data_IF_777234242498
#
_entry.id   IF_777234242498
#
_cell.length_a   1.000
_cell.length_b   1.000
_cell.length_c   1.000
_cell.angle_alpha   90.00
_cell.angle_beta   90.00
_cell.angle_gamma   90.00
#
_symmetry.space_group_name_H-M   'P 1'
#
loop_
_entity.id
_entity.type
_entity.pdbx_description
1 polymer ?
#
# COMPACT_ATOMS: atom_id res chain seq x y z
N UNK A 1 -0.98 2.35 -8.73
CA UNK A 1 -1.20 2.16 -7.10
C UNK A 1 -1.73 3.71 -6.84
N UNK A 2 -2.41 3.19 -5.80
CA UNK A 2 -2.96 4.77 -4.89
C UNK A 2 -3.43 4.27 -3.81
N UNK A 3 -2.76 4.56 -2.51
CA UNK A 3 -1.23 4.73 -2.10
C UNK A 3 0.05 3.74 -3.46
N UNK A 4 0.64 4.63 -3.59
CA UNK A 4 1.89 3.91 -4.76
C UNK A 4 2.68 3.24 -3.83
N UNK A 5 3.38 1.94 -4.71
CA UNK A 5 4.00 1.09 -3.87
C UNK A 5 5.84 1.04 -4.88
N UNK A 6 6.47 1.17 -4.16
CA UNK A 6 7.00 1.48 -2.54
C UNK A 6 7.02 2.50 -2.01
N UNK A 7 6.59 4.29 -2.45
CA UNK A 7 6.59 5.19 -2.15
C UNK A 7 5.45 5.62 -0.88
N UNK A 8 4.36 5.27 -1.13
CA UNK A 8 3.43 5.25 -0.16
C UNK A 8 2.51 6.43 -0.51
N UNK A 9 3.06 7.06 -1.49
CA UNK A 9 1.96 8.52 -1.97
C UNK A 9 0.99 8.22 -2.30
N UNK A 10 0.23 9.03 -1.94
CA UNK A 10 -1.61 9.07 -2.78
C UNK A 10 -1.35 10.43 -3.81
N UNK A 11 -2.61 10.01 -4.90
CA UNK A 11 -2.49 11.30 -5.73
C UNK A 11 -4.28 11.68 -5.53
N UNK A 12 -4.60 13.13 -5.31
CA UNK A 12 -6.68 12.54 -5.10
C UNK A 12 -6.72 12.30 -6.40
N UNK A 13 -8.05 12.13 -6.28
CA UNK A 13 -8.99 11.21 -7.23
C UNK A 13 -9.24 12.11 -8.02
N UNK A 14 -9.40 13.53 -8.70
CA UNK A 14 -9.40 14.51 -9.47
C UNK A 14 -8.14 14.24 -10.14
N UNK A 15 -6.88 13.69 -9.55
CA UNK A 15 -5.39 13.53 -10.64
C UNK A 15 -5.56 12.16 -11.01
N UNK A 16 -6.65 10.84 -10.73
CA UNK A 16 -6.86 9.65 -11.27
C UNK A 16 -8.41 10.08 -12.25
N UNK A 17 -9.19 11.28 -11.78
CA UNK A 17 -10.18 11.64 -13.22
C UNK A 17 -9.54 11.82 -14.55
N UNK A 18 -8.58 12.97 -14.25
CA UNK A 18 -8.04 13.54 -15.68
C UNK A 18 -7.28 12.04 -16.47
N UNK A 19 -6.30 11.38 -15.46
CA UNK A 19 -5.88 10.39 -16.27
C UNK A 19 -6.88 9.33 -16.74
N UNK A 20 -7.79 8.94 -16.45
CA UNK A 20 -9.02 8.74 -16.72
C UNK A 20 -9.55 9.10 -18.24
N UNK A 21 -9.81 10.41 -17.76
CA UNK A 21 -10.19 11.21 -19.03
C UNK A 21 -9.22 10.51 -20.16
N UNK A 22 -7.81 10.45 -20.30
CA UNK A 22 -6.89 10.71 -21.28
C UNK A 22 -6.98 9.00 -21.94
N UNK A 23 -7.36 8.45 -20.57
CA UNK A 23 -7.14 6.89 -20.93
C UNK A 23 -8.29 6.67 -21.70
N UNK A 24 -9.75 6.78 -21.77
CA UNK A 24 -11.13 6.97 -22.19
C UNK A 24 -10.53 7.43 -23.93
N UNK A 25 -9.98 8.65 -24.30
CA UNK A 25 -9.49 9.22 -25.21
C UNK A 25 -9.11 8.74 -26.22
N UNK A 26 -7.75 7.75 -25.10
CA UNK A 26 -7.43 6.68 -26.41
C UNK A 26 -7.54 5.20 -26.18
N UNK A 27 -8.95 4.80 -25.82
CA UNK A 27 -9.22 3.87 -25.69
C UNK A 27 -8.49 2.99 -24.86
N UNK A 28 -7.93 2.95 -24.03
CA UNK A 28 -7.08 2.14 -23.08
C UNK A 28 -8.03 2.32 -21.75
N UNK A 29 -7.79 1.05 -20.93
CA UNK A 29 -8.26 0.89 -19.76
C UNK A 29 -7.51 1.36 -18.86
N UNK A 30 -8.15 1.94 -17.90
CA UNK A 30 -7.10 1.93 -16.60
C UNK A 30 -7.28 1.58 -15.14
N UNK A 31 -6.29 0.36 -15.02
CA UNK A 31 -6.67 -0.20 -13.59
C UNK A 31 -5.88 0.64 -12.40
N UNK A 32 -6.91 1.17 -11.69
CA UNK A 32 -6.32 1.51 -10.28
C UNK A 32 -6.43 0.67 -9.14
N UNK A 33 -4.94 0.21 -8.71
CA UNK A 33 -4.67 -0.25 -7.39
C UNK A 33 -5.27 0.01 -5.96
N UNK A 34 -6.09 0.43 -5.44
CA UNK A 34 -6.31 0.57 -4.26
C UNK A 34 -5.94 -0.06 -2.79
N UNK A 35 -5.21 -1.33 -3.23
CA UNK A 35 -5.25 -2.08 -1.81
C UNK A 35 -4.44 -1.55 -0.74
N UNK A 36 -4.49 -0.32 -0.74
CA UNK A 36 -3.51 0.26 0.48
C UNK A 36 -4.44 1.70 0.62
N UNK A 37 -5.55 2.05 0.24
CA UNK A 37 -6.52 3.33 -0.12
C UNK A 37 -7.15 3.43 1.77
N UNK A 38 -7.39 1.85 1.61
CA UNK A 38 -8.30 2.06 3.35
C UNK A 38 -7.41 2.54 4.51
N UNK A 39 -6.03 2.45 4.37
CA UNK A 39 -4.74 3.20 5.48
C UNK A 39 -5.14 5.29 5.65
N UNK A 40 -5.62 5.99 4.24
CA UNK A 40 -5.84 7.25 4.09
C UNK A 40 -7.34 7.39 4.85
N UNK A 41 -6.96 8.33 6.26
CA UNK A 41 -7.73 8.98 6.70
C UNK A 41 -9.15 9.59 5.99
N UNK A 42 -8.86 10.11 4.99
CA UNK A 42 -9.87 10.78 4.26
C UNK A 42 -9.95 10.04 2.79
N UNK A 43 -10.11 8.68 2.96
CA UNK A 43 -10.00 7.81 1.51
C UNK A 43 -10.64 8.35 0.05
N UNK A 44 -11.69 8.83 0.86
CA UNK A 44 -12.54 8.98 -0.54
C UNK A 44 -12.02 10.44 -0.92
N UNK A 45 -11.62 10.74 -0.64
CA UNK A 45 -10.60 12.25 -1.72
C UNK A 45 -9.38 11.75 -2.28
N UNK A 46 -9.57 10.35 -2.20
CA UNK A 46 -8.49 9.66 -3.43
C UNK A 46 -8.42 8.16 -4.10
N UNK A 47 -9.98 7.66 -3.62
CA UNK A 47 -10.49 6.55 -4.22
C UNK A 47 -10.97 6.95 -5.58
N UNK A 48 -11.00 6.31 -6.53
CA UNK A 48 -11.62 6.32 -7.96
C UNK A 48 -12.95 6.17 -7.68
N UNK A 49 -13.58 5.20 -6.47
CA UNK A 49 -14.64 4.61 -6.22
C UNK A 49 -15.86 5.59 -6.59
N UNK A 50 -15.75 7.14 -6.41
CA UNK A 50 -16.47 8.15 -6.91
C UNK A 50 -16.75 8.44 -8.34
N UNK A 51 -15.12 8.06 -9.24
CA UNK A 51 -15.94 8.34 -10.43
C UNK A 51 -16.74 7.64 -10.71
N UNK A 52 -16.55 6.35 -10.72
CA UNK A 52 -17.34 4.91 -11.05
C UNK A 52 -18.66 4.78 -10.33
N UNK A 53 -19.38 5.74 -9.27
CA UNK A 53 -20.86 6.06 -8.78
C UNK A 53 -21.33 7.05 -9.70
N UNK A 54 -20.52 8.03 -9.80
CA UNK A 54 -21.24 9.43 -10.02
C UNK A 54 -21.16 9.69 -12.42
N UNK A 55 -20.40 8.86 -12.50
CA UNK A 55 -20.80 8.42 -14.17
C UNK A 55 -19.88 7.59 -14.63
N UNK A 56 -20.82 6.25 -14.51
CA UNK A 56 -20.27 4.95 -14.73
C UNK A 56 -20.40 4.70 -16.07
N UNK A 57 -20.91 5.14 -16.96
CA UNK A 57 -20.63 5.02 -18.42
C UNK A 57 -19.51 5.63 -19.13
N UNK A 58 -19.23 7.08 -18.31
CA UNK A 58 -18.54 7.92 -19.17
C UNK A 58 -16.85 7.16 -18.96
N UNK A 59 -16.83 6.53 -17.01
CA UNK A 59 -15.74 5.62 -16.53
C UNK A 59 -15.68 3.98 -16.78
N UNK A 60 -16.47 3.77 -17.82
CA UNK A 60 -16.81 1.98 -17.72
C UNK A 60 -15.58 1.74 -18.07
N UNK A 61 -14.47 2.38 -18.68
CA UNK A 61 -13.22 1.64 -18.80
C UNK A 61 -11.91 1.71 -17.37
N UNK A 62 -12.63 1.94 -16.86
CA UNK A 62 -11.30 2.55 -15.41
C UNK A 62 -12.20 1.30 -13.98
N UNK A 63 -10.94 0.28 -13.95
CA UNK A 63 -11.14 -0.46 -13.46
C UNK A 63 -10.13 -0.72 -11.87
N UNK A 64 -11.25 -0.83 -11.07
CA UNK A 64 -10.66 -0.60 -9.69
C UNK A 64 -10.36 -1.92 -8.62
N UNK A 65 -9.14 -1.70 -8.60
CA UNK A 65 -8.88 -2.99 -7.38
C UNK A 65 -8.85 -2.57 -6.07
N UNK A 66 -8.88 -3.85 -4.95
CA UNK A 66 -8.94 -3.58 -3.87
C UNK A 66 -8.97 -4.75 -3.11
N UNK A 67 -8.45 -5.23 -1.97
CA UNK A 67 -8.09 -5.94 -1.22
C UNK A 67 -8.22 -5.70 0.85
N UNK A 68 -9.14 -6.65 1.14
CA UNK A 68 -8.96 -6.84 2.54
C UNK A 68 -7.80 -7.29 3.24
N UNK A 69 -6.60 -7.98 2.36
CA UNK A 69 -5.82 -9.03 2.90
C UNK A 69 -4.26 -7.84 3.74
N UNK A 70 -4.75 -6.34 3.28
CA UNK A 70 -4.03 -5.16 4.09
C UNK A 70 -4.43 -4.92 5.45
N UNK A 71 -5.21 -4.05 5.61
CA UNK A 71 -5.89 -3.37 6.29
C UNK A 71 -7.15 -4.30 7.32
N UNK A 72 -7.07 -5.48 7.37
CA UNK A 72 -8.11 -6.70 8.34
C UNK A 72 -6.58 -7.58 8.97
N UNK A 73 -5.34 -7.36 8.20
CA UNK A 73 -4.16 -8.50 8.97
C UNK A 73 -4.86 -9.63 7.91
N UNK A 74 -5.72 -9.92 6.69
CA UNK A 74 -5.59 -11.48 6.20
C UNK A 74 -5.26 -11.71 5.52
N UNK A 75 -3.63 -11.40 5.15
CA UNK A 75 -3.03 -11.92 3.81
C UNK A 75 -3.02 -12.55 3.54
N UNK A 76 -3.18 -14.20 4.25
CA UNK A 76 -3.29 -15.93 4.24
C UNK A 76 -4.68 -16.11 3.49
N UNK A 77 -6.03 -15.23 3.58
CA UNK A 77 -7.18 -15.82 3.20
C UNK A 77 -7.18 -15.38 1.65
N UNK A 78 -6.02 -14.45 1.32
CA UNK A 78 -6.29 -13.91 -0.24
C UNK A 78 -7.38 -13.34 -0.59
N UNK A 79 -7.83 -12.56 -0.05
CA UNK A 79 -9.19 -11.80 -0.40
C UNK A 79 -9.03 -10.74 -1.31
N UNK A 80 -9.48 -10.46 -2.48
CA UNK A 80 -9.24 -9.12 -3.04
C UNK A 80 -10.79 -8.94 -3.68
N UNK A 81 -11.35 -7.84 -4.15
CA UNK A 81 -12.28 -7.59 -5.41
C UNK A 81 -11.84 -6.32 -6.52
N UNK A 82 -12.42 -6.60 -7.28
CA UNK A 82 -12.22 -5.65 -8.95
C UNK A 82 -13.58 -4.80 -8.57
N UNK A 83 -13.80 -3.55 -8.67
CA UNK A 83 -14.82 -2.78 -9.26
C UNK A 83 -14.78 -2.60 -10.71
N UNK A 84 -15.91 -2.56 -11.59
CA UNK A 84 -16.10 -2.21 -12.94
C UNK A 84 -17.81 -1.98 -12.72
N UNK A 85 -18.20 -1.22 -13.93
CA UNK A 85 -19.06 -0.53 -14.68
C UNK A 85 -19.01 -1.35 -15.74
N UNK A 86 -18.21 -1.44 -16.90
CA UNK A 86 -18.38 -2.45 -18.05
C UNK A 86 -18.61 -3.76 -17.36
N UNK A 87 -19.82 -4.06 -17.73
CA UNK A 87 -20.91 -4.99 -18.40
C UNK A 87 -20.24 -6.41 -18.96
N UNK A 88 -20.30 -5.61 -19.66
CA UNK A 88 -19.26 -6.95 -21.15
C UNK A 88 -17.79 -7.36 -20.34
N UNK A 89 -16.75 -6.12 -19.94
CA UNK A 89 -15.20 -6.70 -19.14
C UNK A 89 -15.80 -8.03 -17.98
N UNK A 90 -16.65 -7.34 -17.19
CA UNK A 90 -17.19 -8.42 -16.04
C UNK A 90 -17.77 -9.94 -16.91
N UNK A 91 -18.43 -10.04 -17.24
CA UNK A 91 -18.96 -11.21 -18.02
C UNK A 91 -17.39 -12.25 -18.54
N UNK A 92 -17.05 -11.61 -19.59
CA UNK A 92 -15.59 -12.28 -19.45
C UNK A 92 -14.79 -12.53 -18.35
N UNK A 93 -14.79 -11.43 -17.23
CA UNK A 93 -13.88 -12.20 -16.38
C UNK A 93 -14.23 -13.41 -15.58
N UNK A 94 -15.90 -13.45 -15.68
CA UNK A 94 -16.57 -14.47 -14.96
C UNK A 94 -16.17 -15.74 -15.72
N UNK A 95 -16.25 -15.71 -16.80
CA UNK A 95 -16.08 -16.94 -18.06
C UNK A 95 -14.74 -17.43 -18.12
N UNK A 96 -13.85 -16.46 -17.71
CA UNK A 96 -12.05 -17.00 -17.28
C UNK A 96 -11.82 -17.19 -15.97
N UNK A 97 -12.56 -16.74 -15.08
CA UNK A 97 -12.55 -17.24 -13.65
C UNK A 97 -12.36 -18.58 -13.26
N UNK A 98 -11.67 -18.96 -12.50
CA UNK A 98 -10.85 -20.38 -12.06
C UNK A 98 -12.16 -20.15 -10.89
N UNK A 99 -12.91 -21.84 -11.09
CA UNK A 99 -13.75 -22.43 -10.27
C UNK A 99 -13.44 -22.20 -8.79
N UNK A 100 -13.63 -22.07 -8.00
CA UNK A 100 -13.67 -21.88 -6.50
C UNK A 100 -12.43 -21.34 -6.35
N UNK A 101 -11.97 -19.60 -6.76
CA UNK A 101 -10.99 -19.24 -6.85
C UNK A 101 -11.03 -18.34 -5.32
N UNK A 102 -12.03 -18.63 -4.26
CA UNK A 102 -12.08 -17.44 -3.29
C UNK A 102 -12.75 -18.90 -2.24
N UNK A 103 -11.86 -18.57 -1.52
CA UNK A 103 -12.39 -20.39 -0.21
C UNK A 103 -13.40 -19.48 0.42
N UNK A 104 -14.53 -20.70 1.04
CA UNK A 104 -15.38 -20.30 1.66
C UNK A 104 -14.64 -19.46 3.23
N UNK A 105 -14.14 -19.61 3.95
CA UNK A 105 -13.36 -18.85 4.87
C UNK A 105 -13.02 -17.65 4.66
N UNK A 106 -12.31 -17.23 3.49
CA UNK A 106 -12.11 -15.92 2.73
C UNK A 106 -13.76 -15.07 2.51
N UNK A 107 -13.79 -15.83 2.23
CA UNK A 107 -15.47 -15.20 1.90
C UNK A 107 -16.52 -14.41 3.26
N UNK A 108 -16.84 -15.75 4.21
CA UNK A 108 -17.07 -15.13 5.21
C UNK A 108 -16.34 -14.67 5.82
N UNK A 109 -15.07 -14.55 6.03
CA UNK A 109 -14.19 -13.23 6.82
C UNK A 109 -14.43 -12.05 6.01
N UNK A 110 -14.54 -11.81 4.90
CA UNK A 110 -14.73 -10.49 4.02
C UNK A 110 -16.15 -9.82 4.28
N UNK A 111 -16.83 -11.03 4.41
CA UNK A 111 -18.29 -10.22 4.79
C UNK A 111 -18.57 -9.96 5.89
N UNK A 112 -18.06 -10.26 7.15
CA UNK A 112 -17.67 -9.67 8.16
C UNK A 112 -16.96 -8.43 8.72
N UNK A 113 -15.55 -8.58 7.91
CA UNK A 113 -15.22 -7.41 7.69
C UNK A 113 -15.57 -6.40 7.21
N UNK A 114 -16.29 -5.95 6.63
CA UNK A 114 -16.96 -4.67 5.93
C UNK A 114 -17.90 -3.97 6.74
N UNK A 115 -18.58 -4.67 8.16
CA UNK A 115 -19.10 -4.03 9.02
C UNK A 115 -18.53 -3.93 10.42
N UNK A 116 -17.07 -3.88 10.47
CA UNK A 116 -16.21 -3.46 11.82
C UNK A 116 -15.67 -2.00 11.32
N UNK A 117 -16.14 -1.35 11.23
CA UNK A 117 -15.80 0.27 11.03
C UNK A 117 -15.29 0.39 12.29
N UNK A 118 -15.69 0.43 13.67
CA UNK A 118 -14.50 0.86 14.59
C UNK A 118 -13.62 0.48 14.44
N UNK A 119 -13.04 -1.05 14.23
CA UNK A 119 -11.90 -1.43 13.99
C UNK A 119 -10.79 -0.98 12.94
N UNK A 120 -11.69 -0.86 12.05
CA UNK A 120 -11.07 0.53 10.76
C UNK A 120 -10.54 1.38 11.02
N UNK A 121 -11.53 2.15 11.77
CA UNK A 121 -11.17 3.55 12.44
C UNK A 121 -9.43 3.25 13.62
N UNK A 122 -9.75 2.53 14.02
CA UNK A 122 -8.90 2.33 15.37
C UNK A 122 -7.28 1.99 14.48
N UNK A 123 -7.14 1.18 13.89
CA UNK A 123 -6.59 0.37 12.59
C UNK A 123 -5.58 2.01 11.62
N UNK A 124 -6.46 2.71 11.68
CA UNK A 124 -6.09 4.20 10.58
C UNK A 124 -5.54 5.06 11.37
N UNK A 125 -6.37 4.87 12.88
CA UNK A 125 -5.22 5.75 13.77
C UNK A 125 -3.76 5.30 14.20
N UNK A 126 -3.91 4.01 14.73
CA UNK A 126 -2.63 3.42 15.20
C UNK A 126 -1.58 3.34 13.88
N UNK A 127 -1.61 3.41 13.09
CA UNK A 127 -0.87 2.99 11.73
C UNK A 127 -0.38 4.47 11.58
N UNK A 128 -1.33 5.75 11.49
CA UNK A 128 -0.68 6.90 11.44
C UNK A 128 0.08 7.46 12.90
N UNK A 129 -0.03 7.04 13.91
CA UNK A 129 0.12 7.41 14.94
C UNK A 129 1.91 6.61 14.90
N UNK A 130 2.40 5.15 14.19
CA UNK A 130 3.53 4.68 14.84
C UNK A 130 4.00 4.86 13.34
N UNK A 131 3.50 5.45 12.43
CA UNK A 131 4.16 5.73 10.83
C UNK A 131 4.85 7.22 11.28
N UNK A 132 3.81 7.91 12.14
CA UNK A 132 4.93 9.45 12.47
C UNK A 132 6.22 8.78 13.41
N UNK A 133 6.18 7.83 14.17
CA UNK A 133 7.12 7.54 15.32
C UNK A 133 8.23 7.09 14.48
N UNK A 134 8.15 6.18 13.76
CA UNK A 134 8.88 5.58 13.00
C UNK A 134 9.71 6.32 12.22
N UNK A 135 8.93 7.16 11.45
CA UNK A 135 9.09 8.02 10.41
C UNK A 135 10.62 9.14 11.01
N UNK A 136 9.95 9.69 12.32
CA UNK A 136 10.84 10.56 13.14
C UNK A 136 11.98 9.98 13.44
N UNK A 137 11.93 8.64 14.14
CA UNK A 137 13.08 7.85 14.66
C UNK A 137 14.17 7.25 13.96
N UNK A 138 13.76 7.04 11.78
CA UNK A 138 14.77 7.34 11.00
C UNK A 138 15.06 8.25 10.52
N UNK A 139 14.34 9.39 10.74
CA UNK A 139 15.10 10.37 10.31
C UNK A 139 16.25 10.71 11.45
N UNK A 140 16.15 10.97 12.53
CA UNK A 140 16.82 10.98 13.39
C UNK A 140 17.77 10.73 13.47
N UNK A 141 17.96 8.81 12.73
CA UNK A 141 19.26 8.41 12.40
C UNK A 141 19.48 9.00 11.05
N UNK A 142 19.79 9.80 10.58
CA UNK A 142 19.95 10.16 9.42
C UNK A 142 19.71 9.52 8.37
N UNK A 143 18.50 8.93 8.10
CA UNK A 143 18.03 8.39 6.64
C UNK A 143 16.91 9.70 6.25
N UNK A 144 17.51 9.33 5.10
CA UNK A 144 15.99 10.63 4.27
C UNK A 144 14.36 9.59 4.09
N UNK A 145 13.56 9.95 4.62
CA UNK A 145 12.25 9.33 4.43
C UNK A 145 11.43 9.88 4.10
N UNK A 146 10.91 9.62 3.19
CA UNK A 146 9.66 10.01 1.88
C UNK A 146 8.15 9.95 2.52
N UNK A 147 7.73 11.28 2.53
CA UNK A 147 6.15 10.99 2.82
C UNK A 147 5.30 9.65 2.39
N UNK A 148 4.71 9.15 3.25
CA UNK A 148 3.85 8.12 3.11
C UNK A 148 2.12 7.99 3.52
N UNK A 149 1.59 7.72 2.57
CA UNK A 149 0.25 7.65 3.13
C UNK A 149 -0.21 6.10 3.53
N UNK A 150 0.29 5.04 3.43
CA UNK A 150 0.33 3.98 3.22
C UNK A 150 0.75 3.05 4.87
N UNK A 151 0.77 2.04 4.91
CA UNK A 151 1.44 1.08 6.26
C UNK A 151 3.02 0.46 6.03
N UNK A 152 3.34 1.62 5.39
CA UNK A 152 5.00 1.38 5.24
C UNK A 152 5.61 2.87 4.90
N UNK A 153 7.21 2.68 5.19
CA UNK A 153 8.01 4.14 4.49
C UNK A 153 8.97 3.48 3.59
N UNK A 154 9.23 4.23 2.67
CA UNK A 154 9.97 4.43 1.78
C UNK A 154 11.44 5.43 2.19
N UNK A 155 12.38 4.80 2.48
CA UNK A 155 13.54 5.00 2.96
C UNK A 155 14.73 5.12 2.48
N UNK A 156 15.80 6.14 2.60
CA UNK A 156 17.00 5.67 1.67
C UNK A 156 17.99 5.90 2.21
N UNK A 157 19.20 5.05 2.67
CA UNK A 157 20.26 5.71 3.38
C UNK A 157 21.54 6.42 2.84
N UNK A 158 22.24 7.58 3.24
CA UNK A 158 22.63 8.10 2.76
C UNK A 158 24.51 7.65 2.57
N UNK A 159 24.76 7.01 3.22
CA UNK A 159 26.04 5.92 3.14
C UNK A 159 25.73 4.56 2.44
N UNK A 160 26.60 4.86 1.17
CA UNK A 160 26.35 4.08 0.15
C UNK A 160 27.24 2.80 0.41
N UNK A 161 28.16 2.77 1.13
CA UNK A 161 29.31 1.38 1.86
C UNK A 161 28.30 0.59 2.41
N UNK A 162 27.10 0.77 2.88
CA UNK A 162 26.17 0.54 4.11
C UNK A 162 25.03 -1.03 3.58
N UNK A 163 25.01 -2.06 3.34
CA UNK A 163 24.03 -2.60 2.50
C UNK A 163 23.18 -2.64 4.35
N UNK A 164 21.97 -2.01 4.30
CA UNK A 164 21.29 -2.16 5.07
C UNK A 164 20.71 -3.26 5.25
N UNK A 165 19.81 -4.04 4.04
CA UNK A 165 19.28 -5.02 4.25
C UNK A 165 20.11 -6.00 4.92
N UNK A 166 21.60 -6.92 4.51
CA UNK A 166 22.41 -7.38 4.75
C UNK A 166 22.55 -7.31 6.38
N UNK A 167 22.86 -5.75 6.68
CA UNK A 167 22.85 -5.61 8.33
C UNK A 167 21.53 -5.98 8.73
N UNK A 168 20.11 -5.82 8.53
CA UNK A 168 19.38 -6.25 9.24
C UNK A 168 19.16 -7.37 9.13
N UNK A 169 19.81 -8.38 8.43
CA UNK A 169 19.44 -9.71 8.63
C UNK A 169 20.36 -10.77 9.65
N UNK A 170 21.62 -9.96 9.75
CA UNK A 170 22.61 -10.53 10.23
C UNK A 170 21.72 -10.21 12.38
N UNK A 171 20.94 -9.40 12.54
CA UNK A 171 20.60 -8.67 13.42
C UNK A 171 19.10 -9.31 14.18
N UNK A 172 18.63 -10.42 12.41
CA UNK A 172 17.24 -10.55 12.97
C UNK A 172 15.99 -10.06 12.30
N UNK A 173 16.63 -8.54 11.86
CA UNK A 173 15.31 -8.32 11.01
C UNK A 173 15.11 -7.66 9.76
N UNK A 174 14.52 -7.99 8.80
CA UNK A 174 14.12 -8.50 7.58
C UNK A 174 13.42 -6.71 6.69
N UNK A 175 14.70 -6.33 6.12
CA UNK A 175 14.53 -5.20 5.70
C UNK A 175 14.12 -5.11 3.79
N UNK A 176 13.85 -4.53 2.84
CA UNK A 176 12.73 -4.58 1.84
C UNK A 176 13.49 -4.05 1.25
N UNK A 177 14.62 -4.41 -0.05
CA UNK A 177 15.30 -3.82 -0.58
C UNK A 177 14.63 -3.24 -1.73
N UNK A 178 14.75 -1.87 -2.23
CA UNK A 178 13.74 -1.34 -3.16
C UNK A 178 14.44 -1.51 -4.57
N UNK A 179 15.90 -1.62 -5.11
CA UNK A 179 16.64 -1.25 -5.88
C UNK A 179 16.31 -2.13 -6.89
N UNK A 180 14.72 -3.14 -7.07
CA UNK A 180 14.64 -3.61 -8.46
C UNK A 180 13.42 -3.01 -8.99
N UNK A 181 13.04 -1.94 -8.30
CA UNK A 181 11.80 -0.64 -8.44
C UNK A 181 12.78 0.04 -9.97
N UNK A 182 12.09 0.80 -10.89
CA UNK A 182 12.62 1.35 -11.76
C UNK A 182 12.81 3.09 -11.14
N UNK A 183 14.27 3.79 -11.44
CA UNK A 183 14.39 4.76 -10.59
C UNK A 183 15.10 4.40 -9.22
N UNK A 184 14.65 3.35 -8.60
CA UNK A 184 15.31 3.15 -7.55
C UNK A 184 16.87 2.82 -7.43
N UNK A 185 17.86 2.76 -6.31
CA UNK A 185 18.95 2.03 -6.56
C UNK A 185 18.96 1.19 -5.15
N UNK A 186 20.37 0.50 -4.86
CA UNK A 186 20.51 -0.19 -3.54
C UNK A 186 20.15 0.29 -2.49
N UNK A 187 20.36 1.28 -2.27
CA UNK A 187 20.23 1.92 -0.71
C UNK A 187 18.60 2.42 -0.46
N UNK A 188 17.80 2.70 -1.43
CA UNK A 188 16.72 2.45 -1.30
C UNK A 188 15.69 0.95 -0.38
N UNK A 189 15.33 1.38 0.90
CA UNK A 189 14.49 0.56 1.29
C UNK A 189 13.08 0.74 2.18
N UNK A 190 12.12 -0.35 1.85
CA UNK A 190 10.78 -0.15 2.70
C UNK A 190 10.67 -1.08 3.88
N UNK A 191 10.19 -0.27 4.91
CA UNK A 191 10.02 -0.66 6.02
C UNK A 191 8.46 -0.98 6.36
N UNK A 192 7.68 -2.03 6.95
CA UNK A 192 6.31 -1.77 7.26
C UNK A 192 6.16 -1.16 8.40
N UNK A 193 5.47 -0.61 8.81
CA UNK A 193 4.51 0.34 9.60
C UNK A 193 4.27 -0.95 11.27
N UNK A 194 4.35 -1.20 12.30
CA UNK A 194 4.31 -2.36 12.83
C UNK A 194 4.21 -1.49 14.26
N UNK A 195 3.83 -2.28 15.00
CA UNK A 195 3.84 -2.09 16.79
C UNK A 195 5.18 -0.84 17.03
N UNK A 196 4.42 -0.34 18.30
CA UNK A 196 5.94 0.40 18.71
C UNK A 196 6.72 -0.34 19.12
N UNK A 197 7.20 -1.73 19.85
CA UNK A 197 7.74 -2.31 20.46
C UNK A 197 8.61 -2.72 19.06
N UNK A 198 7.86 -2.97 17.83
CA UNK A 198 8.84 -4.02 17.01
C UNK A 198 9.20 -2.51 15.83
N UNK A 199 8.64 -0.99 15.90
CA UNK A 199 9.72 -0.41 15.38
C UNK A 199 10.79 0.05 16.24
N UNK A 200 10.46 0.18 17.53
CA UNK A 200 11.80 0.83 18.57
C UNK A 200 13.12 -0.55 18.18
N UNK A 201 12.65 -1.41 17.75
CA UNK A 201 13.51 -2.98 17.67
C UNK A 201 14.46 -2.59 16.16
N UNK A 202 13.67 -2.30 15.61
CA UNK A 202 14.35 -1.77 13.99
C UNK A 202 15.05 -0.50 14.04
N UNK A 203 14.50 0.40 14.45
CA UNK A 203 15.63 1.69 14.94
C UNK A 203 16.87 1.59 16.22
N UNK A 204 16.40 0.68 16.55
CA UNK A 204 17.74 0.29 17.83
C UNK A 204 18.80 -1.13 16.82
N UNK A 205 18.32 -2.10 16.20
CA UNK A 205 19.38 -2.48 15.34
C UNK A 205 19.74 -1.38 13.67
N UNK A 206 19.19 -0.22 13.27
CA UNK A 206 19.91 0.33 12.77
C UNK A 206 21.11 1.78 13.47
N UNK A 207 20.89 2.22 14.71
CA UNK A 207 21.42 2.84 15.39
C UNK A 207 23.05 1.52 15.95
N UNK A 208 22.61 0.76 15.79
CA UNK A 208 24.15 -0.19 16.18
C UNK A 208 25.21 -0.28 15.14
N UNK A 209 24.59 0.28 13.68
CA UNK A 209 25.41 0.15 12.77
C UNK A 209 25.94 1.20 12.68
N UNK A 210 25.76 2.68 12.96
CA UNK A 210 26.23 3.83 13.07
C UNK A 210 27.31 3.67 14.58
N UNK A 211 26.97 3.48 15.29
CA UNK A 211 27.72 3.57 16.29
C UNK A 211 29.02 2.54 16.40
N UNK A 212 29.14 1.83 15.58
CA UNK A 212 30.83 1.46 14.81
C UNK A 212 31.49 1.99 14.16
N UNK A 213 31.51 2.88 13.59
CA UNK A 213 31.71 4.17 13.11
C UNK A 213 32.65 5.25 13.62
N UNK A 214 31.99 5.68 14.84
CA UNK A 214 32.77 6.43 15.67
C UNK A 214 33.72 5.64 16.70
#
# INVERSE_FOLDING_TARGET
GNPNNPTGQAVPATFVEELAEICGRLGIRLLVDECFNWFLKERNRYSAASLLSSRPETFSHVLLLNALTKIYSMAGLRLGFLITTDGGFREKMEEIRQPWSVSAPAQAAGAAAFGQREFLEKTVRAVEDERGFLQKGLEDLGFRVYPSAANYLLFRGEDDTVDWKEWGKRQGILLRSCGNFPGLDGRYYRTSVRSRAENRELLKVLALQQERWE
#
